data_IF_022577355466
#
_entry.id   IF_022577355466
#
_cell.length_a   1.000
_cell.length_b   1.000
_cell.length_c   1.000
_cell.angle_alpha   90.00
_cell.angle_beta   90.00
_cell.angle_gamma   90.00
#
_symmetry.space_group_name_H-M   'P 1'
#
loop_
_entity.id
_entity.type
_entity.pdbx_description
1 polymer ?
#
# COMPACT_ATOMS: atom_id res chain seq x y z
N UNK A 1 20.04 5.27 -19.04
CA UNK A 1 20.52 3.76 -18.97
C UNK A 1 22.04 3.72 -18.69
N UNK A 2 22.49 4.79 -17.98
CA UNK A 2 24.33 4.88 -17.68
C UNK A 2 24.73 4.77 -16.56
N UNK A 3 23.89 4.95 -16.16
CA UNK A 3 24.67 4.58 -14.69
C UNK A 3 24.97 3.10 -13.98
N UNK A 4 23.72 2.48 -14.20
CA UNK A 4 23.67 1.30 -13.59
C UNK A 4 24.78 -0.14 -14.50
N UNK A 5 25.06 0.47 -15.37
CA UNK A 5 25.77 -0.29 -16.17
C UNK A 5 27.42 -0.39 -15.62
N UNK A 6 28.00 0.84 -15.02
CA UNK A 6 28.92 1.04 -14.66
C UNK A 6 29.17 0.15 -13.12
N UNK A 7 27.83 -0.21 -12.38
CA UNK A 7 28.19 -0.89 -11.40
C UNK A 7 29.05 -2.34 -10.86
N UNK A 8 28.79 -3.19 -12.31
CA UNK A 8 29.87 -4.00 -11.63
C UNK A 8 31.01 -3.37 -11.70
N UNK A 9 31.45 -2.32 -11.94
CA UNK A 9 32.95 -1.48 -12.07
C UNK A 9 33.37 -1.33 -10.48
N UNK A 10 32.27 -0.54 -10.03
CA UNK A 10 32.53 -0.09 -8.60
C UNK A 10 32.72 -1.09 -7.25
N UNK A 11 33.98 -0.58 -6.64
CA UNK A 11 34.55 -1.59 -5.37
C UNK A 11 33.13 -1.14 -4.79
N UNK A 12 33.08 -2.15 -3.95
CA UNK A 12 31.76 -3.06 -3.15
C UNK A 12 31.48 -1.42 -1.88
N UNK A 13 32.70 -0.98 -1.52
CA UNK A 13 32.97 0.01 -0.74
C UNK A 13 31.58 1.33 -1.10
N UNK A 14 32.92 1.88 -2.22
CA UNK A 14 31.79 2.98 -3.20
C UNK A 14 30.36 2.39 -3.10
N UNK A 15 29.87 1.33 -3.68
CA UNK A 15 28.40 1.26 -4.21
C UNK A 15 27.50 0.99 -2.75
N UNK A 16 27.73 0.64 -1.95
CA UNK A 16 27.04 0.44 -0.76
C UNK A 16 27.43 1.93 -0.02
N UNK A 17 27.96 2.68 -0.05
CA UNK A 17 28.13 4.40 0.23
C UNK A 17 27.15 5.26 -1.08
N UNK A 18 27.16 4.76 -1.51
CA UNK A 18 26.38 5.51 -2.87
C UNK A 18 24.72 5.05 -2.51
N UNK A 19 25.08 3.59 -2.34
CA UNK A 19 23.62 3.25 -2.04
C UNK A 19 22.60 3.51 -0.84
N UNK A 20 23.64 3.52 0.44
CA UNK A 20 23.14 4.16 2.06
C UNK A 20 22.39 5.80 1.48
N UNK A 21 23.31 6.60 0.65
CA UNK A 21 22.85 8.06 0.41
C UNK A 21 22.08 8.04 -0.39
N UNK A 22 22.01 7.02 -1.49
CA UNK A 22 20.10 7.16 -2.10
C UNK A 22 19.04 6.55 -1.19
N UNK A 23 19.39 5.99 -0.60
CA UNK A 23 18.44 4.76 0.53
C UNK A 23 17.96 6.50 1.20
N UNK A 24 18.43 7.41 1.91
CA UNK A 24 18.38 8.31 2.82
C UNK A 24 18.08 9.56 1.79
N UNK A 25 18.40 9.50 0.22
CA UNK A 25 17.95 10.61 -0.55
C UNK A 25 16.24 10.48 -0.37
N UNK A 26 15.62 11.99 -0.06
CA UNK A 26 13.91 12.30 -0.41
C UNK A 26 13.77 11.34 -1.45
N UNK A 27 12.81 10.41 -1.33
CA UNK A 27 11.65 9.73 -2.11
C UNK A 27 10.94 10.45 -2.47
N UNK A 28 10.93 12.22 -3.43
CA UNK A 28 9.82 12.79 -3.79
C UNK A 28 8.58 12.71 -4.30
N UNK A 29 9.06 11.42 -5.44
CA UNK A 29 8.28 10.49 -6.66
C UNK A 29 7.00 9.97 -6.17
N UNK A 30 6.70 9.43 -4.58
CA UNK A 30 5.27 8.75 -4.07
C UNK A 30 4.53 9.70 -2.93
N UNK A 31 3.27 9.99 -3.62
CA UNK A 31 2.50 10.35 -2.57
C UNK A 31 1.86 9.91 -2.09
N UNK A 32 1.58 8.48 -2.13
CA UNK A 32 0.66 6.99 -1.56
C UNK A 32 1.44 6.18 -1.92
N UNK A 33 0.45 5.01 -0.97
CA UNK A 33 0.59 3.73 -1.57
C UNK A 33 -0.51 2.76 -1.64
N UNK A 34 -1.06 1.75 -2.67
CA UNK A 34 -2.06 1.47 -2.82
C UNK A 34 -0.94 -0.14 -2.99
N UNK A 35 -1.63 -0.83 -2.09
CA UNK A 35 -1.26 -2.17 -2.23
C UNK A 35 -2.96 -3.08 -2.40
N UNK A 36 -2.31 -4.26 -3.80
CA UNK A 36 -3.66 -5.20 -4.07
C UNK A 36 -3.13 -6.24 -4.00
N UNK A 37 -4.08 -7.24 -2.83
CA UNK A 37 -3.21 -8.50 -2.76
C UNK A 37 -4.75 -9.33 -2.82
N UNK A 38 -4.35 -10.45 -4.11
CA UNK A 38 -5.09 -11.32 -3.97
C UNK A 38 -5.19 -12.29 -2.68
N UNK A 39 -6.49 -12.29 -2.21
CA UNK A 39 -6.60 -13.77 -1.01
C UNK A 39 -7.22 -14.99 -1.12
N UNK A 40 -7.71 -15.57 -0.45
CA UNK A 40 -7.86 -16.82 -0.79
C UNK A 40 -9.28 -16.51 -1.15
N UNK A 41 -10.43 -17.37 -2.08
CA UNK A 41 -11.43 -17.43 -2.77
C UNK A 41 -12.39 -18.74 -1.99
N UNK A 42 -12.14 -19.10 -0.80
CA UNK A 42 -12.76 -19.74 -0.12
C UNK A 42 -12.46 -19.63 1.32
N UNK A 43 -13.25 -20.56 2.32
CA UNK A 43 -13.58 -20.08 3.45
C UNK A 43 -12.42 -20.58 4.13
N UNK A 44 -11.65 -19.58 5.07
CA UNK A 44 -10.34 -19.98 6.08
C UNK A 44 -10.97 -20.37 7.45
N UNK A 45 -10.22 -21.26 8.26
CA UNK A 45 -10.41 -21.87 9.34
C UNK A 45 -9.30 -21.82 10.16
N UNK A 46 -9.29 -21.12 11.27
CA UNK A 46 -7.77 -21.02 12.41
C UNK A 46 -9.15 -21.82 13.78
N UNK A 47 -7.87 -22.76 13.84
CA UNK A 47 -8.26 -23.96 15.31
C UNK A 47 -10.07 -24.23 15.21
N UNK A 48 -10.21 -24.28 13.95
CA UNK A 48 -12.43 -24.85 13.79
C UNK A 48 -12.83 -23.42 13.82
N UNK A 49 -12.16 -22.33 13.80
CA UNK A 49 -13.50 -21.40 13.56
C UNK A 49 -12.90 -20.27 12.58
N UNK A 50 -14.20 -20.02 11.41
CA UNK A 50 -14.52 -19.56 10.61
C UNK A 50 -13.85 -18.17 10.50
N UNK A 51 -12.63 -17.65 9.68
CA UNK A 51 -12.39 -16.38 9.42
C UNK A 51 -13.51 -15.41 8.58
N UNK A 52 -13.75 -14.72 9.34
CA UNK A 52 -15.19 -13.82 8.93
C UNK A 52 -14.34 -12.79 8.20
N UNK A 53 -13.70 -12.36 8.22
CA UNK A 53 -12.92 -10.83 7.54
C UNK A 53 -11.32 -10.29 7.63
N UNK A 54 -11.24 -9.66 6.53
CA UNK A 54 -9.37 -9.55 6.81
C UNK A 54 -9.80 -7.55 7.00
N UNK A 55 -8.49 -7.34 8.06
CA UNK A 55 -8.26 -6.24 8.17
C UNK A 55 -6.78 -5.88 7.30
N UNK A 56 -6.23 -6.09 6.13
CA UNK A 56 -5.30 -5.50 5.26
C UNK A 56 -4.55 -4.02 6.03
N UNK A 57 -3.99 -3.85 5.97
CA UNK A 57 -2.78 -2.78 6.69
C UNK A 57 -1.79 -2.64 6.10
N UNK A 58 -0.82 -2.00 5.61
CA UNK A 58 0.12 -1.58 5.01
C UNK A 58 1.05 -0.01 5.94
N UNK A 59 2.30 -0.55 6.38
CA UNK A 59 2.59 0.71 7.02
C UNK A 59 3.34 1.71 6.51
N UNK A 60 3.34 2.94 6.74
CA UNK A 60 3.52 4.11 5.82
C UNK A 60 5.33 4.32 5.76
N UNK A 61 5.67 4.14 4.19
CA UNK A 61 7.31 4.50 4.54
C UNK A 61 7.18 6.09 4.46
N UNK A 62 8.54 6.02 4.74
CA UNK A 62 8.89 7.60 4.55
C UNK A 62 8.38 9.05 3.69
N UNK A 63 7.96 9.84 4.34
CA UNK A 63 7.08 10.91 3.52
C UNK A 63 5.76 10.20 2.65
N UNK A 64 5.46 9.03 3.18
CA UNK A 64 3.99 8.83 2.56
C UNK A 64 3.18 8.87 4.00
N UNK A 65 2.40 9.58 3.63
CA UNK A 65 1.66 10.28 5.04
C UNK A 65 -0.13 9.28 5.24
N UNK A 66 -0.32 8.82 3.83
CA UNK A 66 -1.87 8.01 3.60
C UNK A 66 -0.79 6.80 2.51
N UNK A 67 -1.55 5.53 3.14
CA UNK A 67 -1.43 4.01 2.02
C UNK A 67 -2.53 3.75 1.83
N UNK A 68 -3.41 2.81 1.34
CA UNK A 68 -4.43 1.70 1.01
C UNK A 68 -3.60 0.68 0.92
N UNK A 69 -4.47 -0.21 1.56
CA UNK A 69 -4.10 -1.65 1.40
C UNK A 69 -5.97 -2.23 1.14
N UNK A 70 -5.43 -3.35 -0.31
CA UNK A 70 -6.63 -3.81 -0.60
C UNK A 70 -6.17 -4.95 -0.66
N UNK A 71 -7.57 -6.12 0.13
CA UNK A 71 -7.30 -7.86 -0.11
C UNK A 71 -9.10 -8.27 -0.39
N UNK A 72 -8.70 -9.12 -1.28
CA UNK A 72 -9.96 -9.77 -1.73
C UNK A 72 -10.16 -11.05 -0.43
N UNK A 73 -10.73 -11.50 -0.20
CA UNK A 73 -11.49 -12.44 0.73
C UNK A 73 -13.27 -13.31 0.80
N UNK A 74 -12.94 -14.76 0.04
CA UNK A 74 -14.19 -15.30 0.11
C UNK A 74 -15.39 -14.77 -0.74
N UNK A 75 -15.09 -13.97 -1.60
CA UNK A 75 -15.84 -13.22 -2.46
C UNK A 75 -16.49 -11.96 -2.23
N UNK A 76 -15.86 -11.26 -1.17
CA UNK A 76 -15.57 -9.72 -1.00
C UNK A 76 -14.06 -9.26 -1.37
N UNK A 77 -14.03 -8.17 -1.06
CA UNK A 77 -13.19 -7.14 -1.54
C UNK A 77 -12.81 -6.06 0.25
N UNK A 78 -11.93 -6.07 1.38
CA UNK A 78 -11.54 -4.87 1.87
C UNK A 78 -10.85 -4.40 1.44
N UNK A 79 -10.88 -2.98 1.79
CA UNK A 79 -9.80 -1.93 2.09
C UNK A 79 -9.64 -1.32 3.30
N UNK A 80 -8.16 -1.59 3.49
CA UNK A 80 -7.74 -0.77 4.56
C UNK A 80 -6.87 0.54 4.63
N UNK A 81 -7.66 1.47 4.84
CA UNK A 81 -6.75 2.75 5.01
C UNK A 81 -5.59 3.07 6.60
N UNK A 82 -4.27 3.21 6.01
CA UNK A 82 -3.43 3.72 6.83
C UNK A 82 -2.95 4.67 6.79
N UNK A 83 -3.01 6.26 7.92
CA UNK A 83 -2.83 7.14 7.16
C UNK A 83 -2.01 7.92 9.19
N UNK A 84 -0.78 9.25 8.70
CA UNK A 84 -0.49 9.62 9.39
C UNK A 84 -1.28 10.79 10.25
N UNK A 85 -1.59 10.44 11.72
CA UNK A 85 -2.34 11.10 12.45
C UNK A 85 -2.44 12.24 12.31
N UNK A 86 -0.76 13.19 12.48
CA UNK A 86 -0.71 14.56 12.84
C UNK A 86 -0.90 14.65 10.75
N UNK A 87 -0.59 14.29 10.18
CA UNK A 87 -0.40 14.63 8.75
C UNK A 87 -1.82 14.58 7.70
N UNK A 88 -2.94 13.74 8.52
CA UNK A 88 -3.90 13.81 7.52
C UNK A 88 -5.38 13.51 8.47
N UNK A 89 -5.47 14.49 9.62
CA UNK A 89 -6.57 14.90 10.05
C UNK A 89 -7.84 14.45 9.72
N UNK A 90 -8.15 14.54 8.51
CA UNK A 90 -9.75 14.15 7.86
C UNK A 90 -9.44 12.86 6.77
N UNK A 91 -8.69 12.29 7.34
CA UNK A 91 -9.10 10.94 6.84
C UNK A 91 -10.30 10.14 6.66
N UNK A 92 -10.76 10.26 7.37
CA UNK A 92 -12.24 9.53 7.62
C UNK A 92 -13.44 10.48 5.92
N UNK A 93 -12.91 11.64 5.66
CA UNK A 93 -13.39 11.95 4.38
C UNK A 93 -13.37 11.28 2.98
N UNK A 94 -11.65 10.80 2.91
CA UNK A 94 -11.25 9.69 2.31
C UNK A 94 -11.78 8.63 2.14
N UNK A 95 -11.60 8.20 3.59
CA UNK A 95 -12.69 6.43 3.66
C UNK A 95 -14.54 6.39 3.02
N UNK A 96 -15.33 7.71 3.32
CA UNK A 96 -16.46 7.60 2.72
C UNK A 96 -16.38 8.04 1.54
N UNK A 97 -15.58 9.25 0.99
CA UNK A 97 -15.05 9.28 -0.51
C UNK A 97 -14.61 7.93 -1.10
N UNK A 98 -14.61 7.18 -1.12
CA UNK A 98 -14.40 5.41 -1.18
C UNK A 98 -15.44 4.69 -1.28
N UNK A 99 -16.62 4.93 -0.51
CA UNK A 99 -17.48 4.49 -0.32
C UNK A 99 -18.54 4.90 -1.26
N UNK A 100 -18.33 6.32 -1.53
CA UNK A 100 -19.28 7.02 -2.35
C UNK A 100 -18.90 6.82 -3.65
N UNK A 101 -17.86 6.44 -4.03
CA UNK A 101 -17.19 6.49 -5.72
C UNK A 101 -17.67 5.17 -5.83
N UNK A 102 -17.51 3.90 -4.83
CA UNK A 102 -18.03 2.49 -5.40
C UNK A 102 -19.38 2.38 -6.05
N UNK A 103 -20.79 3.31 -4.61
CA UNK A 103 -22.05 3.67 -5.18
C UNK A 103 -22.31 3.97 -6.39
N UNK A 104 -21.30 5.07 -6.62
CA UNK A 104 -21.81 6.22 -7.92
C UNK A 104 -21.36 5.12 -9.04
N UNK A 105 -20.28 4.13 -9.19
CA UNK A 105 -20.14 3.50 -10.55
C UNK A 105 -21.12 2.47 -10.56
N UNK A 106 -21.35 1.58 -9.49
CA UNK A 106 -22.39 0.48 -9.39
C UNK A 106 -23.76 0.93 -9.95
N UNK A 107 -24.02 2.84 -9.87
CA UNK A 107 -25.40 3.29 -10.86
C UNK A 107 -25.21 3.61 -12.13
N UNK A 108 -24.19 3.57 -12.30
CA UNK A 108 -23.51 4.09 -13.94
C UNK A 108 -23.53 3.10 -14.48
N UNK A 109 -23.20 1.27 -14.24
CA UNK A 109 -23.21 -0.08 -14.76
C UNK A 109 -24.90 -0.44 -14.37
N UNK A 110 -25.41 0.33 -13.81
CA UNK A 110 -27.34 -0.38 -14.21
C UNK A 110 -28.04 0.96 -15.14
#
# INVERSE_FOLDING_TARGET
>A
PTLLSAAPFVPAGLLAAGGRVAARMPQHSVGTVTTNVPGAQHPLYLMGRLLLETIPFVPLGPRVQIAFAMMSYNGGVWCGVTADYDAVPDVDLVIEGIGESITGLEREVH
#
